data_IF_707535689396
#
_entry.id   IF_707535689396
#
_cell.length_a   1.000
_cell.length_b   1.000
_cell.length_c   1.000
_cell.angle_alpha   90.00
_cell.angle_beta   90.00
_cell.angle_gamma   90.00
#
_symmetry.space_group_name_H-M   'P 1'
#
loop_
_entity.id
_entity.type
_entity.pdbx_description
1 polymer ?
#
# COMPACT_ATOMS: atom_id res chain seq x y z
N UNK A 1 19.67 -14.90 4.76
CA UNK A 1 19.53 -14.03 3.57
C UNK A 1 19.84 -14.73 2.50
N UNK A 2 21.61 -14.94 2.71
CA UNK A 2 21.86 -15.36 1.33
C UNK A 2 21.58 -17.13 0.74
N UNK A 3 20.95 -17.95 1.46
CA UNK A 3 19.90 -18.93 0.63
C UNK A 3 18.82 -18.50 0.15
N UNK A 4 18.26 -17.69 0.31
CA UNK A 4 17.01 -16.71 -0.56
C UNK A 4 17.37 -16.22 -1.80
N UNK A 5 18.92 -15.93 -1.98
CA UNK A 5 19.25 -14.81 -3.09
C UNK A 5 19.72 -15.92 -3.90
N UNK A 6 20.35 -17.08 -3.51
CA UNK A 6 20.99 -18.18 -4.16
C UNK A 6 19.51 -18.92 -5.42
N UNK A 7 18.56 -19.07 -4.29
CA UNK A 7 17.12 -19.60 -4.70
C UNK A 7 16.27 -18.74 -5.86
N UNK A 8 16.86 -17.43 -5.71
CA UNK A 8 16.23 -16.51 -6.68
C UNK A 8 17.19 -16.49 -8.33
N UNK A 9 18.11 -16.99 -7.82
CA UNK A 9 19.24 -16.57 -9.20
C UNK A 9 18.92 -17.62 -9.62
N UNK A 10 18.49 -19.39 -8.65
CA UNK A 10 18.55 -20.40 -9.88
C UNK A 10 17.28 -20.09 -10.55
N UNK A 11 16.22 -19.43 -10.09
CA UNK A 11 14.99 -19.93 -10.86
C UNK A 11 14.56 -18.71 -12.32
N UNK A 12 15.93 -17.95 -12.37
CA UNK A 12 16.17 -16.89 -13.58
C UNK A 12 16.90 -17.60 -14.42
N UNK A 13 17.76 -18.40 -13.44
CA UNK A 13 19.02 -19.55 -15.09
C UNK A 13 18.00 -20.31 -15.75
N UNK A 14 16.97 -20.48 -15.04
CA UNK A 14 15.68 -21.93 -15.83
C UNK A 14 15.12 -21.55 -17.06
N UNK A 15 14.52 -20.02 -16.73
CA UNK A 15 13.59 -19.56 -17.81
C UNK A 15 14.34 -18.87 -18.78
N UNK A 16 16.44 -19.12 -18.87
CA UNK A 16 16.74 -18.12 -20.06
C UNK A 16 17.23 -19.54 -21.54
N UNK A 17 16.17 -20.70 -21.31
CA UNK A 17 17.06 -21.48 -22.22
C UNK A 17 15.99 -22.36 -23.22
N UNK A 18 15.26 -21.96 -23.87
CA UNK A 18 14.42 -22.29 -25.00
C UNK A 18 15.05 -21.90 -26.79
N UNK A 19 15.64 -22.74 -26.88
CA UNK A 19 15.72 -23.19 -28.39
C UNK A 19 14.59 -23.71 -28.96
N UNK A 20 13.94 -23.32 -29.99
CA UNK A 20 12.87 -23.82 -30.58
C UNK A 20 12.75 -24.70 -31.30
N UNK A 21 13.04 -26.11 -30.33
CA UNK A 21 13.04 -27.53 -30.56
C UNK A 21 11.14 -27.88 -30.80
N UNK A 22 11.07 -28.10 -32.04
CA UNK A 22 9.68 -28.41 -32.74
C UNK A 22 8.98 -29.58 -31.74
N UNK A 23 8.34 -29.29 -31.29
CA UNK A 23 6.83 -29.83 -30.02
C UNK A 23 6.33 -29.43 -29.25
N UNK A 24 6.95 -28.58 -28.48
CA UNK A 24 5.70 -28.07 -27.74
C UNK A 24 4.54 -26.72 -28.39
N UNK A 25 3.04 -27.45 -28.37
CA UNK A 25 2.09 -27.15 -27.98
C UNK A 25 2.19 -25.91 -27.14
N UNK A 26 1.73 -24.64 -27.57
CA UNK A 26 1.77 -23.22 -26.35
C UNK A 26 0.81 -23.99 -25.19
N UNK A 27 1.11 -23.32 -23.91
CA UNK A 27 0.70 -23.56 -22.80
C UNK A 27 -0.66 -22.64 -22.80
N UNK A 28 -0.47 -21.67 -23.91
CA UNK A 28 -1.82 -21.09 -24.04
C UNK A 28 -2.11 -21.95 -25.52
N UNK A 29 -3.13 -21.81 -26.20
CA UNK A 29 -3.32 -22.69 -27.45
C UNK A 29 -3.66 -20.90 -28.53
N UNK A 30 -3.49 -20.26 -29.62
CA UNK A 30 -2.98 -19.87 -30.00
C UNK A 30 -4.40 -19.56 -30.99
N UNK A 31 -5.45 -19.22 -30.43
CA UNK A 31 -6.93 -19.10 -31.09
C UNK A 31 -7.40 -17.86 -31.04
N UNK A 32 -7.76 -17.26 -32.23
CA UNK A 32 -7.74 -15.90 -32.93
C UNK A 32 -9.51 -15.55 -32.33
N UNK A 33 -9.49 -14.40 -31.87
CA UNK A 33 -10.79 -13.72 -31.18
C UNK A 33 -10.85 -12.75 -32.18
N UNK A 34 -12.12 -12.30 -32.75
CA UNK A 34 -12.04 -11.98 -33.35
C UNK A 34 -13.21 -10.54 -32.86
N UNK A 35 -12.28 -9.36 -32.58
CA UNK A 35 -12.97 -8.20 -31.91
C UNK A 35 -13.84 -7.61 -32.89
N UNK A 36 -13.32 -7.47 -33.95
CA UNK A 36 -14.52 -6.76 -35.49
C UNK A 36 -14.43 -7.49 -36.69
N UNK A 37 -15.10 -7.24 -37.74
CA UNK A 37 -15.08 -8.01 -38.49
C UNK A 37 -13.46 -8.17 -40.04
N UNK A 38 -12.20 -7.19 -39.13
CA UNK A 38 -11.48 -6.83 -39.60
C UNK A 38 -10.34 -7.15 -39.17
N UNK A 39 -10.15 -7.13 -37.44
CA UNK A 39 -9.20 -7.16 -36.29
C UNK A 39 -9.35 -8.31 -35.56
N UNK A 40 -8.11 -9.43 -36.15
CA UNK A 40 -7.86 -10.88 -35.06
C UNK A 40 -6.82 -10.42 -34.01
N UNK A 41 -7.23 -10.58 -32.72
CA UNK A 41 -6.33 -10.32 -31.71
C UNK A 41 -6.04 -11.86 -31.26
N UNK A 42 -4.95 -12.56 -31.47
CA UNK A 42 -4.62 -13.72 -30.68
C UNK A 42 -4.56 -14.11 -29.36
N UNK A 43 -5.17 -15.05 -28.91
CA UNK A 43 -5.01 -15.09 -27.20
C UNK A 43 -4.22 -15.21 -26.68
N UNK A 44 -2.81 -15.70 -27.15
CA UNK A 44 -1.69 -15.57 -26.84
C UNK A 44 -0.88 -13.89 -26.78
N UNK A 45 -1.17 -13.25 -27.60
CA UNK A 45 -1.05 -12.06 -27.36
C UNK A 45 -1.86 -11.02 -26.20
N UNK A 46 -3.24 -11.68 -26.09
CA UNK A 46 -3.83 -11.12 -25.03
C UNK A 46 -3.15 -11.24 -23.18
N UNK A 47 -2.91 -13.01 -23.66
CA UNK A 47 -2.90 -13.19 -22.20
C UNK A 47 -1.10 -12.73 -21.88
N UNK A 48 -0.35 -12.36 -22.71
CA UNK A 48 1.34 -12.28 -22.78
C UNK A 48 0.86 -10.16 -22.00
N UNK A 49 -0.33 -9.68 -22.62
CA UNK A 49 -0.09 -8.24 -22.50
C UNK A 49 -0.73 -8.25 -21.19
N UNK A 50 -1.98 -9.19 -20.70
CA UNK A 50 -2.58 -8.92 -19.32
C UNK A 50 -1.63 -9.54 -18.53
N UNK A 51 -0.53 -10.43 -18.67
CA UNK A 51 0.33 -11.12 -18.10
C UNK A 51 1.35 -9.49 -17.75
N UNK A 52 2.24 -8.94 -18.49
CA UNK A 52 2.86 -7.55 -18.35
C UNK A 52 2.09 -6.37 -18.00
N UNK A 53 0.72 -6.32 -18.12
CA UNK A 53 0.01 -5.25 -17.03
C UNK A 53 -0.09 -5.80 -15.90
N UNK A 54 -0.56 -6.80 -15.60
CA UNK A 54 -0.55 -7.52 -14.36
C UNK A 54 0.69 -7.12 -13.41
N UNK A 55 1.88 -7.68 -13.68
CA UNK A 55 3.30 -7.77 -13.54
C UNK A 55 3.60 -6.05 -13.01
N UNK A 56 3.01 -5.43 -14.12
CA UNK A 56 3.28 -3.82 -13.57
C UNK A 56 2.49 -3.46 -12.43
N UNK A 57 1.45 -4.00 -12.56
CA UNK A 57 0.29 -3.77 -11.75
C UNK A 57 0.45 -3.64 -9.51
N UNK A 58 1.68 -5.18 -9.81
CA UNK A 58 2.12 -6.06 -8.29
C UNK A 58 3.20 -5.01 -8.40
N UNK A 59 3.83 -4.22 -9.43
CA UNK A 59 4.79 -3.58 -8.65
C UNK A 59 4.76 -1.99 -8.33
N UNK A 60 3.83 -1.54 -9.10
CA UNK A 60 2.74 -0.59 -9.16
C UNK A 60 1.59 0.07 -9.02
N UNK A 61 1.12 -0.63 -7.95
CA UNK A 61 -0.36 -0.22 -7.35
C UNK A 61 -0.92 0.94 -6.76
N UNK A 62 -1.65 1.38 -8.31
CA UNK A 62 -1.99 2.50 -8.09
C UNK A 62 -2.78 3.27 -6.93
N UNK A 63 -2.96 2.19 -6.04
CA UNK A 63 -4.27 2.24 -5.29
C UNK A 63 -3.81 2.43 -3.69
N UNK A 64 -2.61 2.21 -3.76
CA UNK A 64 -1.89 2.09 -2.42
C UNK A 64 -1.41 3.60 -2.14
N UNK A 65 -2.05 4.14 -1.16
CA UNK A 65 -1.33 5.48 -0.34
C UNK A 65 -0.23 5.50 -0.47
N UNK A 66 0.14 7.12 -1.11
CA UNK A 66 1.68 7.80 -1.02
C UNK A 66 2.21 7.96 0.33
N UNK A 67 1.52 7.84 1.23
CA UNK A 67 2.06 7.46 2.28
C UNK A 67 2.48 6.09 2.86
N UNK A 68 3.49 5.80 3.20
CA UNK A 68 3.66 4.64 4.64
C UNK A 68 3.73 5.34 5.79
N UNK A 69 3.29 4.15 6.31
CA UNK A 69 2.37 5.26 7.81
C UNK A 69 2.65 3.81 8.63
N UNK A 70 4.48 4.04 9.64
CA UNK A 70 4.24 2.80 10.93
C UNK A 70 4.02 3.58 12.00
N UNK A 71 3.19 2.67 12.74
CA UNK A 71 2.45 3.09 14.60
C UNK A 71 2.86 2.26 15.24
N UNK A 72 3.24 3.00 16.33
CA UNK A 72 4.36 2.43 17.47
C UNK A 72 3.72 3.19 18.75
N UNK A 73 2.72 2.22 19.48
CA UNK A 73 2.14 2.63 20.27
C UNK A 73 2.76 3.27 21.88
N UNK A 74 2.71 4.07 22.27
CA UNK A 74 3.57 5.20 23.04
C UNK A 74 2.99 4.51 24.63
N UNK A 75 1.28 5.25 24.42
CA UNK A 75 0.65 4.58 25.92
C UNK A 75 -0.45 3.72 25.61
N UNK A 76 -1.41 3.45 26.53
CA UNK A 76 -2.76 2.64 26.23
C UNK A 76 -3.24 3.74 25.74
N UNK A 77 -3.46 5.00 25.42
CA UNK A 77 -4.56 5.32 24.50
C UNK A 77 -3.69 6.52 23.83
N UNK A 78 -2.43 6.05 23.91
CA UNK A 78 -1.73 7.53 22.95
C UNK A 78 -0.45 6.25 21.90
N UNK A 79 -0.36 7.08 20.66
CA UNK A 79 0.08 6.32 19.36
C UNK A 79 0.82 7.21 18.97
N UNK A 80 1.99 6.62 18.54
CA UNK A 80 3.34 7.87 17.29
C UNK A 80 3.03 7.00 16.08
N UNK A 81 2.85 8.16 15.12
CA UNK A 81 2.43 7.37 14.24
C UNK A 81 3.58 8.47 13.10
N UNK A 82 4.28 7.45 12.21
CA UNK A 82 5.73 7.89 11.81
C UNK A 82 5.59 7.80 10.23
N UNK A 83 5.15 9.05 9.48
CA UNK A 83 4.55 8.90 7.89
C UNK A 83 5.85 9.23 6.97
N UNK A 84 6.14 8.13 5.84
CA UNK A 84 6.80 8.01 4.90
C UNK A 84 6.48 8.56 3.22
N UNK A 85 6.79 9.33 2.74
CA UNK A 85 6.29 9.51 1.54
C UNK A 85 6.99 8.63 0.68
N UNK A 86 6.14 7.57 -0.34
CA UNK A 86 6.98 6.39 -0.93
C UNK A 86 7.70 7.25 -2.18
N UNK A 87 8.56 6.61 -2.64
CA UNK A 87 9.62 6.77 -3.37
C UNK A 87 9.10 7.84 -4.58
N UNK A 88 8.40 6.22 -5.36
CA UNK A 88 7.48 6.85 -6.79
C UNK A 88 6.18 6.85 -6.20
N UNK A 89 5.43 8.25 -6.28
CA UNK A 89 4.58 8.76 -6.61
C UNK A 89 4.55 10.38 -7.43
N UNK A 90 2.82 10.16 -7.82
CA UNK A 90 2.63 11.18 -8.92
C UNK A 90 1.73 12.58 -7.89
N UNK A 91 2.95 13.15 -6.90
CA UNK A 91 1.51 13.97 -6.38
C UNK A 91 1.58 13.99 -5.00
N UNK A 92 0.26 14.56 -4.05
CA UNK A 92 0.08 13.99 -2.56
C UNK A 92 1.44 14.28 -1.64
N UNK A 93 1.93 15.47 -2.03
CA UNK A 93 2.99 15.65 -0.46
C UNK A 93 2.41 16.36 0.22
N UNK A 94 1.17 17.45 -0.29
CA UNK A 94 0.34 17.53 1.58
C UNK A 94 -0.98 16.77 1.89
N UNK A 95 -0.85 15.59 1.57
CA UNK A 95 -1.80 14.54 2.07
C UNK A 95 -1.70 13.91 3.25
N UNK A 96 -0.45 13.71 3.62
CA UNK A 96 0.17 13.88 5.08
C UNK A 96 -0.47 14.09 6.38
N UNK A 97 -0.55 14.85 6.29
CA UNK A 97 -2.15 15.28 7.46
C UNK A 97 -3.72 14.32 6.94
N UNK A 98 -3.89 14.48 5.88
CA UNK A 98 -5.34 13.58 5.53
C UNK A 98 -4.70 11.81 5.58
N UNK A 99 -3.45 11.31 5.74
CA UNK A 99 -3.47 10.16 5.95
C UNK A 99 -3.06 9.95 7.09
N UNK A 100 -2.49 11.26 7.80
CA UNK A 100 -2.62 10.80 9.61
C UNK A 100 -4.15 10.61 10.16
N UNK A 101 -4.79 11.78 9.52
CA UNK A 101 -6.13 11.61 10.56
C UNK A 101 -7.42 10.78 9.86
N UNK A 102 -6.65 9.98 8.76
CA UNK A 102 -7.63 8.96 8.27
C UNK A 102 -7.15 7.46 9.16
N UNK A 103 -5.89 7.62 9.38
CA UNK A 103 -5.18 6.71 9.94
C UNK A 103 -5.91 6.62 11.92
N UNK A 104 -5.02 8.00 12.30
CA UNK A 104 -6.33 8.15 13.21
C UNK A 104 -7.68 7.40 13.97
N UNK A 105 -8.83 7.64 12.57
CA UNK A 105 -10.24 7.56 12.62
C UNK A 105 -10.39 6.36 12.60
N UNK A 106 -8.97 5.10 11.28
CA UNK A 106 -9.46 3.75 11.61
C UNK A 106 -9.17 3.04 13.37
N UNK A 107 -7.61 3.91 13.64
CA UNK A 107 -7.36 2.74 15.11
C UNK A 107 -8.28 3.45 16.29
N UNK A 108 -8.95 4.38 16.44
CA UNK A 108 -9.98 4.63 16.97
C UNK A 108 -11.67 4.00 16.96
N UNK A 109 -11.64 3.36 15.52
CA UNK A 109 -12.44 2.37 14.99
C UNK A 109 -12.41 0.98 15.65
N UNK A 110 -10.46 0.68 15.14
CA UNK A 110 -10.52 -0.75 15.66
C UNK A 110 -10.27 -0.92 17.40
N UNK A 111 -10.15 -0.02 18.04
CA UNK A 111 -9.75 0.15 19.71
C UNK A 111 -11.53 0.70 19.99
N UNK A 112 -12.56 0.81 19.31
CA UNK A 112 -13.83 1.12 19.96
C UNK A 112 -13.40 2.52 20.76
N UNK A 113 -12.45 3.49 20.26
CA UNK A 113 -12.88 4.69 21.10
C UNK A 113 -13.73 5.86 20.64
N UNK A 114 -14.18 6.87 21.51
CA UNK A 114 -15.36 7.92 21.09
C UNK A 114 -15.05 9.09 20.53
N UNK A 115 -13.39 8.87 20.48
CA UNK A 115 -12.86 9.92 18.96
C UNK A 115 -11.56 10.17 19.01
N UNK A 116 -10.68 10.41 18.47
CA UNK A 116 -9.18 10.60 18.74
C UNK A 116 -8.95 12.31 18.57
N UNK A 117 -7.52 12.73 19.13
CA UNK A 117 -6.95 14.29 19.08
C UNK A 117 -5.77 14.21 18.68
N UNK A 118 -5.19 14.75 17.84
CA UNK A 118 -3.80 15.06 17.25
C UNK A 118 -3.29 15.91 18.55
N UNK A 119 -2.29 15.18 19.30
CA UNK A 119 -1.35 16.10 19.82
C UNK A 119 -0.54 17.18 19.25
N UNK A 120 0.19 16.43 18.49
CA UNK A 120 1.36 17.01 17.59
C UNK A 120 1.42 16.38 16.77
N UNK A 121 2.02 17.55 15.91
CA UNK A 121 1.90 16.86 13.94
C UNK A 121 3.19 18.10 13.56
N UNK A 122 3.96 16.74 12.57
CA UNK A 122 5.24 17.96 12.19
C UNK A 122 5.43 17.34 11.05
N UNK A 123 5.34 18.43 9.89
CA UNK A 123 6.06 17.83 8.36
C UNK A 123 7.85 18.23 8.33
N UNK A 124 8.21 17.33 7.51
CA UNK A 124 9.88 17.55 7.54
C UNK A 124 10.23 17.15 5.74
N UNK A 125 11.29 17.31 5.75
CA UNK A 125 12.08 16.20 4.66
C UNK A 125 13.23 15.82 5.32
N UNK A 126 13.29 14.63 5.30
CA UNK A 126 14.77 13.92 5.43
C UNK A 126 15.38 13.76 4.62
N UNK A 127 16.75 13.85 4.96
CA UNK A 127 17.58 13.90 3.37
C UNK A 127 18.41 12.77 3.65
N UNK A 128 18.02 11.61 3.35
CA UNK A 128 19.05 10.32 3.13
C UNK A 128 20.02 9.87 1.49
N UNK A 129 20.74 9.12 2.01
CA UNK A 129 21.81 8.62 1.07
C UNK A 129 21.86 8.59 -0.93
N UNK A 130 20.23 8.68 -0.87
CA UNK A 130 19.48 8.25 -1.97
C UNK A 130 18.49 9.32 -2.03
N UNK A 131 18.55 10.51 -1.70
CA UNK A 131 17.95 11.82 -1.79
C UNK A 131 17.28 11.85 -0.92
N UNK A 132 16.40 13.21 -1.03
CA UNK A 132 15.95 13.99 0.04
C UNK A 132 14.28 13.13 -0.22
N UNK A 133 14.08 12.54 1.55
CA UNK A 133 12.46 12.38 0.63
C UNK A 133 10.92 13.41 1.96
N UNK A 134 10.13 13.60 2.21
CA UNK A 134 9.17 13.61 2.67
C UNK A 134 9.00 13.03 3.50
N UNK A 135 8.47 13.22 4.96
CA UNK A 135 8.16 12.88 6.46
C UNK A 135 7.45 13.54 7.19
N UNK A 136 6.55 13.25 8.00
CA UNK A 136 5.57 13.77 8.96
C UNK A 136 5.98 13.10 9.98
N UNK A 137 5.65 13.45 11.24
CA UNK A 137 5.23 12.29 12.31
C UNK A 137 4.17 12.94 13.35
N UNK A 138 3.83 12.68 14.27
CA UNK A 138 2.18 12.73 14.61
C UNK A 138 2.01 12.01 15.59
N UNK A 139 1.55 12.52 16.81
CA UNK A 139 1.14 11.95 18.34
C UNK A 139 -0.53 12.06 18.21
N UNK A 140 -1.41 10.74 18.60
CA UNK A 140 -2.67 11.06 18.59
C UNK A 140 -3.06 10.28 19.64
N UNK A 141 -3.73 11.13 20.65
CA UNK A 141 -4.72 10.32 21.40
C UNK A 141 -5.82 10.29 21.53
N UNK A 142 -6.02 8.29 21.86
CA UNK A 142 -7.68 8.29 21.74
C UNK A 142 -8.61 8.90 22.92
N UNK A 143 -9.85 9.25 22.90
CA UNK A 143 -10.93 9.40 23.83
C UNK A 143 -11.78 8.61 24.02
N UNK A 144 -12.00 8.38 25.16
CA UNK A 144 -13.75 7.92 25.53
C UNK A 144 -14.65 8.50 25.40
N UNK A 145 -15.57 7.88 24.98
CA UNK A 145 -16.98 8.91 25.09
C UNK A 145 -17.35 9.00 26.29
N UNK A 146 -17.58 10.05 26.71
CA UNK A 146 -17.93 10.28 28.21
C UNK A 146 -19.32 11.10 28.11
N UNK A 147 -20.20 9.75 27.20
CA UNK A 147 -21.82 10.20 27.44
C UNK A 147 -22.32 9.38 28.25
N UNK A 148 -22.15 8.47 29.13
CA UNK A 148 -22.56 7.64 29.71
C UNK A 148 -23.29 8.50 31.29
N UNK A 149 -21.74 8.88 31.77
CA UNK A 149 -22.12 9.63 33.25
C UNK A 149 -22.84 10.53 33.39
N UNK A 150 -22.84 11.83 32.67
CA UNK A 150 -23.84 12.99 32.78
C UNK A 150 -25.02 12.79 32.73
N UNK A 151 -25.71 11.56 32.48
CA UNK A 151 -26.94 10.94 32.65
C UNK A 151 -27.02 10.91 34.16
N UNK A 152 -26.29 9.95 34.89
CA UNK A 152 -26.17 9.47 36.11
C UNK A 152 -26.00 10.48 36.87
N UNK A 153 -25.32 11.53 37.12
CA UNK A 153 -24.89 12.68 37.60
C UNK A 153 -25.99 13.84 37.99
N UNK A 154 -26.88 13.58 36.49
CA UNK A 154 -27.87 14.57 36.78
C UNK A 154 -29.17 13.88 37.32
N UNK A 155 -29.07 12.73 37.48
CA UNK A 155 -30.44 11.80 37.82
C UNK A 155 -29.83 11.89 39.40
N UNK A 156 -29.17 12.34 39.67
CA UNK A 156 -28.68 11.84 41.01
C UNK A 156 -28.55 13.13 41.50
N UNK A 157 -29.29 14.26 41.37
CA UNK A 157 -29.43 15.39 41.97
C UNK A 157 -31.01 15.71 41.88
#
# INVERSE_FOLDING_TARGET
MRRALALASAALILAGCSSPGSNSSPLIPDKKLLLTAKTSLSLSRLATGALVVGAIYLIYDPLAPNWDIEETRVDEDTFRLALRMKRYHTGGAGESIQALRRRAAQLQGDLGYGGYQIVEYTEGIDSQTVGARRVADGVIRLVQRREADSFLQNAAR
#
